data_IF_921115003498
#
_entry.id   IF_921115003498
#
_cell.length_a   1.000
_cell.length_b   1.000
_cell.length_c   1.000
_cell.angle_alpha   90.00
_cell.angle_beta   90.00
_cell.angle_gamma   90.00
#
_symmetry.space_group_name_H-M   'P 1'
#
loop_
_entity.id
_entity.type
_entity.pdbx_description
1 polymer ?
#
# COMPACT_ATOMS: atom_id res chain seq x y z
N UNK A 1 35.09 25.15 -17.41
CA UNK A 1 33.92 24.51 -17.40
C UNK A 1 34.45 22.97 -17.88
N UNK A 2 33.85 21.74 -17.18
CA UNK A 2 34.31 20.11 -17.27
C UNK A 2 33.64 20.01 -18.72
N UNK A 3 33.48 18.84 -19.17
CA UNK A 3 33.20 17.76 -20.44
C UNK A 3 31.77 17.29 -19.39
N UNK A 4 31.84 16.94 -18.28
CA UNK A 4 31.13 16.27 -17.55
C UNK A 4 29.59 17.15 -17.09
N UNK A 5 30.04 18.64 -16.58
CA UNK A 5 28.97 19.84 -16.74
C UNK A 5 28.38 20.22 -17.87
N UNK A 6 29.01 20.30 -19.36
CA UNK A 6 28.52 19.96 -20.70
C UNK A 6 27.63 19.64 -21.05
N UNK A 7 28.04 18.10 -20.93
CA UNK A 7 26.98 16.59 -21.30
C UNK A 7 25.96 16.66 -20.33
N UNK A 8 26.00 16.76 -18.83
CA UNK A 8 24.67 17.15 -17.81
C UNK A 8 23.63 18.67 -18.23
N UNK A 9 24.19 19.43 -19.08
CA UNK A 9 23.66 20.57 -19.63
C UNK A 9 22.77 19.82 -21.01
N UNK A 10 23.19 19.47 -21.52
CA UNK A 10 22.79 18.70 -23.07
C UNK A 10 22.05 17.71 -22.57
N UNK A 11 22.23 17.24 -21.78
CA UNK A 11 21.09 15.73 -21.54
C UNK A 11 19.82 16.49 -20.62
N UNK A 12 20.16 17.28 -19.80
CA UNK A 12 18.97 17.75 -18.75
C UNK A 12 18.26 19.07 -18.84
N UNK A 13 18.80 20.15 -19.46
CA UNK A 13 18.31 21.43 -19.69
C UNK A 13 18.27 21.60 -20.71
N UNK A 14 18.79 21.14 -22.04
CA UNK A 14 18.18 21.79 -23.55
C UNK A 14 17.32 20.92 -24.10
N UNK A 15 16.49 22.07 -24.86
CA UNK A 15 15.45 21.54 -25.44
C UNK A 15 15.55 20.71 -27.08
N UNK A 16 14.86 19.89 -27.38
CA UNK A 16 15.02 19.41 -28.42
C UNK A 16 15.49 20.53 -29.91
N UNK A 17 16.42 20.39 -30.58
CA UNK A 17 17.29 20.92 -31.27
C UNK A 17 17.92 21.81 -30.86
N UNK A 18 18.34 22.15 -29.95
CA UNK A 18 19.03 23.41 -29.22
C UNK A 18 20.11 22.76 -28.91
N UNK A 19 21.48 23.68 -29.24
CA UNK A 19 22.53 23.15 -28.70
C UNK A 19 23.62 24.49 -27.90
N UNK A 20 24.38 24.08 -27.59
CA UNK A 20 25.39 25.43 -26.73
C UNK A 20 26.20 26.04 -28.20
N UNK A 21 26.52 27.20 -28.31
CA UNK A 21 27.08 27.85 -28.69
C UNK A 21 28.37 27.80 -28.12
N UNK A 22 29.78 27.55 -29.51
CA UNK A 22 31.23 27.50 -29.54
C UNK A 22 31.53 28.37 -28.31
N UNK A 23 32.94 27.39 -27.45
CA UNK A 23 32.89 28.20 -26.49
C UNK A 23 33.75 28.94 -26.73
N UNK A 24 33.83 30.42 -25.66
CA UNK A 24 34.59 31.62 -26.16
C UNK A 24 35.50 31.07 -25.34
N UNK A 25 36.93 31.32 -25.64
CA UNK A 25 37.97 31.22 -24.73
C UNK A 25 37.89 32.15 -23.54
N UNK A 26 37.34 31.72 -22.58
CA UNK A 26 36.73 32.46 -21.23
C UNK A 26 38.31 32.84 -20.50
N UNK A 27 38.31 33.91 -20.07
CA UNK A 27 39.70 34.36 -19.11
C UNK A 27 39.93 33.79 -18.05
N UNK A 28 41.06 32.78 -17.13
CA UNK A 28 41.58 32.22 -16.38
C UNK A 28 40.61 32.74 -15.19
N UNK A 29 40.08 33.79 -15.26
CA UNK A 29 39.93 34.67 -13.99
C UNK A 29 38.62 35.25 -13.80
N UNK A 30 37.68 34.24 -14.72
CA UNK A 30 35.94 34.61 -14.66
C UNK A 30 35.84 33.61 -13.31
N UNK A 31 35.30 33.69 -12.48
CA UNK A 31 34.29 33.03 -12.04
C UNK A 31 32.75 32.21 -12.12
N UNK A 32 32.30 32.82 -13.42
CA UNK A 32 31.18 32.61 -14.11
C UNK A 32 31.23 32.46 -15.27
N UNK A 33 30.64 31.74 -16.10
CA UNK A 33 30.60 31.68 -17.99
C UNK A 33 29.19 31.61 -17.75
N UNK A 34 29.50 32.80 -19.18
CA UNK A 34 28.05 32.94 -20.10
C UNK A 34 27.84 32.15 -20.95
N UNK A 35 27.16 30.69 -21.34
CA UNK A 35 27.22 29.87 -22.55
C UNK A 35 25.78 30.16 -23.89
N UNK A 36 25.94 30.76 -24.75
CA UNK A 36 24.36 31.11 -25.54
C UNK A 36 24.40 29.68 -26.01
N UNK A 37 23.03 29.85 -25.80
CA UNK A 37 21.84 28.84 -26.04
C UNK A 37 21.40 28.41 -27.45
N UNK A 38 21.86 27.80 -28.72
CA UNK A 38 21.21 28.08 -30.09
C UNK A 38 20.69 27.11 -30.52
N UNK A 39 19.54 27.50 -31.62
CA UNK A 39 19.18 26.73 -31.96
C UNK A 39 18.88 26.84 -33.61
N UNK A 40 19.56 25.68 -34.16
CA UNK A 40 19.56 25.39 -35.69
C UNK A 40 18.77 24.88 -36.56
N UNK A 41 17.89 25.81 -37.34
CA UNK A 41 17.27 25.58 -38.02
C UNK A 41 17.49 25.60 -39.64
N UNK A 42 16.77 24.55 -40.43
CA UNK A 42 17.49 24.27 -41.72
C UNK A 42 18.11 25.18 -42.59
N UNK A 43 18.24 26.71 -42.37
CA UNK A 43 18.26 27.86 -42.81
C UNK A 43 19.34 28.40 -42.54
N UNK A 44 19.57 28.77 -40.80
CA UNK A 44 19.92 29.48 -40.12
C UNK A 44 20.28 29.48 -38.71
N UNK A 45 21.15 29.62 -37.81
CA UNK A 45 21.41 29.70 -36.56
C UNK A 45 20.66 30.36 -35.87
N UNK A 46 20.44 30.66 -35.03
CA UNK A 46 19.56 31.58 -33.97
C UNK A 46 20.20 31.53 -32.36
N UNK A 47 20.29 32.46 -31.93
CA UNK A 47 20.65 32.19 -30.42
C UNK A 47 19.00 32.51 -30.11
N UNK A 48 18.68 31.73 -28.87
CA UNK A 48 17.34 31.50 -27.98
C UNK A 48 17.74 31.60 -26.68
N UNK A 49 18.49 31.56 -25.76
CA UNK A 49 18.85 31.90 -24.72
C UNK A 49 20.67 32.01 -23.98
N UNK A 50 20.45 32.32 -23.12
CA UNK A 50 21.80 32.31 -22.48
C UNK A 50 22.06 31.34 -20.92
N UNK A 51 22.87 30.93 -20.82
CA UNK A 51 22.91 29.57 -19.51
C UNK A 51 24.16 30.79 -18.94
N UNK A 52 24.19 31.14 -17.83
CA UNK A 52 25.14 31.28 -16.78
C UNK A 52 25.24 30.02 -15.94
N UNK A 53 26.87 29.57 -15.97
CA UNK A 53 27.46 28.74 -15.26
C UNK A 53 28.50 29.04 -13.87
N UNK A 54 28.88 27.98 -13.19
CA UNK A 54 30.32 28.00 -12.63
C UNK A 54 32.00 28.04 -13.54
N UNK A 55 32.70 29.07 -13.42
CA UNK A 55 33.74 29.05 -14.76
C UNK A 55 34.91 28.13 -13.88
N UNK A 56 34.82 27.80 -12.31
CA UNK A 56 36.04 27.49 -11.49
C UNK A 56 35.58 25.66 -10.90
N UNK A 57 36.58 24.96 -10.56
CA UNK A 57 36.05 23.90 -10.96
C UNK A 57 36.23 23.02 -9.06
N UNK A 58 35.76 22.62 -8.25
CA UNK A 58 35.53 21.69 -7.38
C UNK A 58 34.59 20.72 -7.68
N UNK A 59 35.17 19.16 -8.48
CA UNK A 59 34.36 18.52 -8.11
C UNK A 59 33.70 17.57 -6.96
N UNK A 60 35.07 17.88 -5.87
CA UNK A 60 34.66 17.63 -4.85
C UNK A 60 33.77 18.48 -3.76
N UNK A 61 32.49 17.86 -3.05
CA UNK A 61 31.98 17.96 -2.13
C UNK A 61 32.31 18.67 -0.74
N UNK A 62 31.91 19.93 -0.80
CA UNK A 62 32.87 20.26 0.67
C UNK A 62 32.39 19.57 1.93
N UNK A 63 33.08 19.39 3.08
CA UNK A 63 33.01 18.19 4.10
C UNK A 63 31.87 19.04 4.79
N UNK A 64 31.28 20.18 4.71
CA UNK A 64 30.05 20.81 5.10
C UNK A 64 29.30 20.98 4.07
N UNK A 65 28.11 20.13 3.90
CA UNK A 65 26.80 21.38 2.68
C UNK A 65 26.15 22.23 4.06
N UNK A 66 25.76 23.38 2.88
CA UNK A 66 25.19 24.41 3.98
C UNK A 66 23.36 23.60 3.91
N UNK A 67 22.97 23.82 4.47
CA UNK A 67 21.20 23.62 4.91
C UNK A 67 20.58 23.97 3.71
N UNK A 68 20.48 25.35 3.14
CA UNK A 68 20.12 25.91 1.78
C UNK A 68 20.54 24.70 0.69
N UNK A 69 21.52 24.45 0.65
CA UNK A 69 22.02 23.56 -0.13
C UNK A 69 21.24 22.09 -0.41
N UNK A 70 21.14 21.55 1.22
CA UNK A 70 20.47 20.09 1.50
C UNK A 70 18.89 20.71 0.93
N UNK A 71 18.27 21.79 1.04
CA UNK A 71 16.75 21.80 0.79
C UNK A 71 17.03 21.99 -0.64
N UNK A 72 17.60 22.17 -1.22
CA UNK A 72 17.87 22.55 -3.11
C UNK A 72 17.64 20.47 -3.26
N UNK A 73 18.74 19.90 -2.55
CA UNK A 73 18.78 18.54 -2.87
C UNK A 73 17.74 17.62 -3.02
N UNK A 74 16.43 18.44 -2.75
CA UNK A 74 15.06 17.46 -2.71
C UNK A 74 14.69 17.73 -4.34
N UNK A 75 14.72 18.58 -5.40
CA UNK A 75 14.38 19.14 -6.21
C UNK A 75 15.07 18.41 -7.57
N UNK A 76 14.27 18.24 -8.38
CA UNK A 76 14.15 17.66 -10.05
C UNK A 76 15.47 18.44 -10.49
N UNK A 77 16.20 18.20 -11.66
CA UNK A 77 16.98 18.82 -12.12
C UNK A 77 16.62 19.59 -13.11
N UNK A 78 15.34 19.58 -13.62
CA UNK A 78 14.14 20.09 -15.16
C UNK A 78 13.35 21.39 -14.02
N UNK A 79 13.45 21.31 -12.94
CA UNK A 79 12.43 22.31 -12.07
C UNK A 79 13.28 23.93 -12.29
N UNK A 80 12.31 24.33 -12.44
CA UNK A 80 12.55 26.21 -12.85
C UNK A 80 12.55 26.91 -11.45
N UNK A 81 13.03 27.49 -10.96
CA UNK A 81 12.81 28.74 -9.62
C UNK A 81 13.61 30.05 -10.72
N UNK A 82 11.84 30.59 -9.91
CA UNK A 82 11.63 32.42 -9.99
C UNK A 82 12.80 32.75 -9.37
N UNK A 83 13.23 33.97 -9.82
CA UNK A 83 14.12 35.30 -9.07
C UNK A 83 13.46 35.52 -7.87
N UNK A 84 12.27 35.55 -7.53
CA UNK A 84 11.83 36.05 -6.35
C UNK A 84 12.05 34.79 -5.76
N UNK A 85 12.14 33.74 -5.80
CA UNK A 85 11.70 32.39 -4.85
C UNK A 85 13.24 32.15 -4.26
N UNK A 86 14.38 33.09 -4.05
CA UNK A 86 15.88 33.07 -4.13
C UNK A 86 16.42 34.81 -3.37
N UNK A 87 16.99 34.69 -2.53
CA UNK A 87 17.59 35.78 -2.07
C UNK A 87 19.02 36.06 -3.45
N UNK A 88 18.83 37.35 -4.16
CA UNK A 88 19.84 37.23 -5.79
C UNK A 88 21.37 37.11 -5.18
N UNK A 89 21.67 37.55 -3.67
CA UNK A 89 23.06 37.12 -2.63
C UNK A 89 23.47 36.02 -2.93
N UNK A 90 22.42 35.10 -2.54
CA UNK A 90 22.65 33.61 -2.56
C UNK A 90 22.10 32.65 -3.65
N UNK A 91 21.61 33.46 -4.54
CA UNK A 91 21.70 32.88 -5.89
C UNK A 91 22.52 32.80 -6.77
N UNK A 92 22.93 34.14 -6.63
CA UNK A 92 24.76 34.50 -7.48
C UNK A 92 25.38 33.85 -6.34
N UNK A 93 25.77 33.17 -5.24
CA UNK A 93 26.54 32.27 -4.38
C UNK A 93 26.94 30.89 -5.32
N UNK A 94 25.73 30.42 -4.98
CA UNK A 94 25.34 29.12 -5.36
C UNK A 94 25.37 29.15 -7.01
N UNK A 95 25.26 30.25 -7.95
CA UNK A 95 25.45 29.70 -9.49
C UNK A 95 27.24 29.55 -9.25
N UNK A 96 27.86 30.70 -8.74
CA UNK A 96 29.31 30.91 -8.44
C UNK A 96 30.15 29.62 -8.25
N UNK A 97 29.29 29.11 -7.22
CA UNK A 97 29.78 27.58 -6.48
C UNK A 97 29.34 26.35 -7.54
N UNK A 98 28.17 26.74 -8.71
CA UNK A 98 27.92 25.35 -9.69
C UNK A 98 27.11 24.98 -9.01
N UNK A 99 26.20 25.04 -7.99
CA UNK A 99 24.94 24.31 -7.54
C UNK A 99 23.45 24.70 -8.12
N UNK A 100 23.95 25.59 -8.79
CA UNK A 100 22.98 26.49 -9.61
C UNK A 100 22.76 26.84 -11.23
N UNK A 101 22.35 26.76 -11.75
CA UNK A 101 22.19 27.97 -13.32
C UNK A 101 21.19 28.83 -13.78
N UNK A 102 22.38 29.86 -13.58
CA UNK A 102 20.80 31.02 -14.49
C UNK A 102 20.70 30.80 -16.18
N UNK A 103 19.31 30.66 -16.61
CA UNK A 103 18.87 30.58 -17.62
C UNK A 103 17.91 31.77 -17.82
N UNK A 104 18.58 32.68 -19.13
CA UNK A 104 18.07 33.63 -19.59
C UNK A 104 17.27 32.94 -21.05
N UNK A 105 16.09 32.92 -21.42
CA UNK A 105 15.41 33.13 -22.50
C UNK A 105 14.98 33.96 -23.26
N UNK A 106 15.50 34.35 -24.88
CA UNK A 106 14.95 35.17 -25.48
C UNK A 106 13.75 35.30 -26.14
N UNK A 107 12.74 36.08 -26.52
CA UNK A 107 11.92 36.36 -27.46
C UNK A 107 12.48 36.14 -28.47
N UNK A 108 11.15 35.74 -29.57
CA UNK A 108 11.66 35.79 -31.24
C UNK A 108 12.23 36.85 -31.58
N UNK A 109 12.79 37.76 -31.40
CA UNK A 109 13.91 38.69 -31.94
C UNK A 109 15.45 38.37 -31.10
N UNK A 110 15.58 37.38 -30.53
CA UNK A 110 16.69 36.90 -30.22
C UNK A 110 17.60 37.69 -29.38
N UNK A 111 16.74 39.05 -28.60
CA UNK A 111 17.83 39.85 -28.03
C UNK A 111 17.03 40.33 -26.96
N UNK A 112 15.74 40.25 -27.10
CA UNK A 112 14.79 40.70 -25.16
C UNK A 112 15.11 39.60 -24.79
N UNK A 113 14.93 39.71 -23.44
CA UNK A 113 14.87 38.68 -22.23
C UNK A 113 12.97 38.29 -22.48
N UNK A 114 12.77 37.33 -22.40
CA UNK A 114 11.33 36.74 -22.38
C UNK A 114 11.74 36.32 -20.65
N UNK A 115 12.34 35.26 -20.36
CA UNK A 115 12.26 34.93 -18.95
C UNK A 115 13.90 34.56 -18.50
N UNK A 116 13.46 34.37 -16.87
CA UNK A 116 15.36 34.38 -16.27
C UNK A 116 14.17 33.30 -15.30
N UNK A 117 15.46 32.51 -15.59
CA UNK A 117 15.21 31.18 -14.07
C UNK A 117 16.25 30.65 -13.61
N UNK A 118 16.00 30.05 -12.54
CA UNK A 118 17.19 29.28 -12.02
C UNK A 118 17.27 27.88 -12.38
N UNK A 119 17.85 26.86 -12.42
CA UNK A 119 17.77 25.23 -12.49
C UNK A 119 18.34 24.95 -11.42
N UNK A 120 19.10 23.84 -10.97
CA UNK A 120 19.92 22.47 -10.52
C UNK A 120 20.94 22.81 -11.59
N UNK A 121 22.42 22.66 -10.56
CA UNK A 121 23.16 22.94 -11.53
C UNK A 121 24.24 21.16 -11.19
N UNK A 122 25.56 21.32 -11.87
CA UNK A 122 25.86 19.84 -12.19
C UNK A 122 26.26 18.91 -11.38
N UNK A 123 27.00 20.32 -9.77
CA UNK A 123 27.45 20.13 -8.87
C UNK A 123 26.34 19.75 -7.55
N UNK A 124 25.16 20.07 -8.04
CA UNK A 124 23.70 19.71 -7.13
C UNK A 124 23.42 18.20 -7.33
N UNK A 125 23.66 18.00 -8.66
CA UNK A 125 22.80 16.92 -9.39
C UNK A 125 23.56 15.62 -8.80
N UNK A 126 24.97 16.39 -8.67
CA UNK A 126 26.16 15.23 -8.47
C UNK A 126 26.01 14.65 -6.91
N UNK A 127 25.87 15.61 -6.16
CA UNK A 127 25.30 15.54 -4.73
C UNK A 127 23.93 14.66 -4.57
N UNK A 128 22.92 14.71 -5.56
CA UNK A 128 21.69 13.99 -5.22
C UNK A 128 22.02 12.84 -5.66
N UNK A 129 23.17 12.51 -6.71
CA UNK A 129 23.60 11.03 -7.49
C UNK A 129 24.06 10.51 -5.75
N UNK A 130 24.93 11.23 -5.80
CA UNK A 130 25.96 10.29 -4.14
C UNK A 130 24.66 10.04 -2.81
N UNK A 131 23.60 11.02 -2.82
CA UNK A 131 22.77 10.55 -1.67
C UNK A 131 22.09 9.59 -2.27
N UNK A 132 21.93 9.49 -3.55
CA UNK A 132 20.85 8.31 -3.81
C UNK A 132 21.33 7.18 -3.77
N UNK A 133 22.88 7.08 -4.65
CA UNK A 133 23.91 5.58 -4.09
C UNK A 133 23.99 5.19 -2.48
N UNK A 134 24.25 6.33 -1.52
CA UNK A 134 24.23 5.97 -0.45
C UNK A 134 23.26 5.52 0.43
N UNK A 135 22.25 5.82 -0.11
CA UNK A 135 20.27 5.11 0.28
C UNK A 135 20.31 3.83 -0.62
N UNK A 136 20.73 3.91 -1.34
CA UNK A 136 20.52 2.54 -2.18
C UNK A 136 21.47 1.40 -1.18
N UNK A 137 22.66 1.51 -0.74
CA UNK A 137 23.56 0.87 -0.50
C UNK A 137 23.61 0.75 0.95
N UNK A 138 22.62 1.70 1.76
CA UNK A 138 22.35 1.42 3.01
C UNK A 138 21.22 0.75 3.04
N UNK A 139 20.58 0.59 1.72
CA UNK A 139 19.05 -0.50 1.69
C UNK A 139 19.55 -1.20 1.94
N UNK A 140 20.40 -2.12 0.51
CA UNK A 140 21.04 -3.01 0.29
C UNK A 140 21.46 -3.75 1.83
N UNK A 141 22.48 -3.10 2.54
CA UNK A 141 22.69 -3.31 3.60
C UNK A 141 22.13 -3.94 4.64
N UNK A 142 20.54 -2.88 4.81
CA UNK A 142 19.81 -2.93 5.55
C UNK A 142 18.98 -4.38 5.51
N UNK A 143 19.06 -4.64 3.97
CA UNK A 143 17.53 -5.96 3.49
C UNK A 143 18.65 -7.01 3.46
N UNK A 144 20.83 -6.95 3.41
CA UNK A 144 21.27 -7.74 4.04
C UNK A 144 21.26 -8.67 5.31
N UNK A 145 21.33 -7.64 5.82
CA UNK A 145 21.08 -8.14 7.42
C UNK A 145 19.87 -8.46 7.67
N UNK A 146 18.87 -8.52 7.14
CA UNK A 146 17.51 -8.55 7.54
C UNK A 146 17.21 -10.09 6.83
N UNK A 147 18.06 -10.54 5.82
CA UNK A 147 18.36 -11.54 4.88
C UNK A 147 18.93 -12.77 6.30
N UNK A 148 20.01 -12.32 6.34
CA UNK A 148 20.87 -12.64 7.29
C UNK A 148 20.16 -13.59 8.44
N UNK A 149 19.21 -12.53 9.20
CA UNK A 149 18.50 -12.58 10.68
C UNK A 149 17.08 -14.12 10.08
N UNK A 150 16.95 -14.35 8.46
CA UNK A 150 16.30 -15.07 8.20
C UNK A 150 16.90 -16.59 8.47
N UNK A 151 17.94 -16.68 7.71
CA UNK A 151 18.65 -18.25 7.60
C UNK A 151 18.82 -18.36 9.17
N UNK A 152 19.05 -17.51 10.46
CA UNK A 152 19.35 -17.74 11.34
C UNK A 152 17.67 -19.34 11.71
N UNK A 153 17.10 -18.52 11.16
CA UNK A 153 15.84 -19.15 11.71
C UNK A 153 14.88 -20.25 10.80
N UNK A 154 15.64 -20.96 9.97
CA UNK A 154 14.91 -21.83 8.86
C UNK A 154 15.35 -23.38 9.08
N UNK A 155 15.44 -23.24 10.27
CA UNK A 155 16.40 -24.59 10.71
C UNK A 155 15.45 -25.45 11.60
N UNK A 156 13.83 -24.96 11.72
CA UNK A 156 12.66 -25.19 12.17
C UNK A 156 11.74 -25.70 11.68
N UNK A 157 11.40 -27.18 11.75
CA UNK A 157 10.04 -27.74 11.30
C UNK A 157 8.91 -27.26 11.70
N UNK A 158 8.28 -26.61 11.25
CA UNK A 158 6.90 -26.60 11.88
C UNK A 158 5.96 -27.32 11.56
N UNK A 159 4.81 -27.56 12.33
CA UNK A 159 3.75 -28.69 11.99
C UNK A 159 2.44 -27.67 11.85
N UNK A 160 2.32 -26.32 12.22
CA UNK A 160 1.50 -25.73 11.95
C UNK A 160 1.46 -24.73 10.63
N UNK A 161 0.17 -25.21 10.01
CA UNK A 161 -0.26 -23.98 9.00
C UNK A 161 -0.04 -22.81 8.57
N UNK A 162 -0.12 -22.07 9.96
CA UNK A 162 0.10 -20.36 10.22
C UNK A 162 1.37 -20.08 9.59
N UNK A 163 2.69 -20.90 10.30
CA UNK A 163 3.77 -21.02 10.13
C UNK A 163 4.30 -21.41 8.80
N UNK A 164 3.52 -22.66 8.42
CA UNK A 164 4.17 -23.17 6.89
C UNK A 164 3.61 -22.15 5.91
N UNK A 165 2.51 -20.98 6.06
CA UNK A 165 2.09 -20.35 5.17
C UNK A 165 3.08 -19.16 5.21
N UNK A 166 3.35 -18.23 6.83
CA UNK A 166 4.93 -17.88 6.66
C UNK A 166 5.61 -17.77 6.12
N UNK A 167 6.20 -19.43 6.42
CA UNK A 167 7.71 -19.93 5.84
C UNK A 167 7.61 -19.79 4.22
N UNK A 168 6.26 -20.34 3.78
CA UNK A 168 6.22 -19.98 2.16
C UNK A 168 6.40 -18.69 1.79
N UNK A 169 5.97 -17.91 1.94
CA UNK A 169 6.00 -16.47 1.88
C UNK A 169 7.45 -15.80 2.17
N UNK A 170 7.95 -15.89 3.29
CA UNK A 170 9.41 -15.32 3.21
C UNK A 170 9.84 -15.98 2.34
N UNK A 171 10.08 -17.53 1.69
CA UNK A 171 11.13 -18.03 1.12
C UNK A 171 10.99 -17.26 -0.54
N UNK A 172 9.54 -16.69 -0.87
CA UNK A 172 9.18 -16.20 -1.92
C UNK A 172 9.84 -15.03 -1.94
N UNK A 173 9.95 -13.96 -0.46
CA UNK A 173 10.77 -13.23 -0.98
C UNK A 173 11.92 -13.05 -0.87
N UNK A 174 12.39 -14.36 -0.23
CA UNK A 174 13.85 -14.31 -0.15
C UNK A 174 14.68 -14.10 -0.97
N UNK A 175 14.14 -14.81 -2.22
CA UNK A 175 14.48 -15.00 -3.76
C UNK A 175 14.55 -13.55 -4.21
N UNK A 176 14.12 -12.34 -4.07
CA UNK A 176 14.28 -11.32 -4.43
C UNK A 176 15.30 -10.39 -4.13
N UNK A 177 15.39 -9.43 -4.69
CA UNK A 177 16.87 -8.47 -4.71
C UNK A 177 16.64 -7.31 -4.11
N UNK A 178 17.24 -6.27 -3.52
CA UNK A 178 17.29 -5.34 -3.73
C UNK A 178 15.91 -4.31 -3.58
N UNK A 179 15.34 -3.60 -4.18
CA UNK A 179 14.35 -2.90 -4.23
C UNK A 179 13.09 -3.45 -4.76
N UNK A 180 13.39 -4.24 -5.44
CA UNK A 180 11.94 -5.21 -6.14
C UNK A 180 11.40 -6.07 -5.18
N UNK A 181 12.28 -6.70 -4.08
CA UNK A 181 11.78 -7.12 -2.68
C UNK A 181 10.41 -6.24 -2.07
N UNK A 182 11.06 -5.20 -2.04
CA UNK A 182 10.16 -4.02 -1.13
C UNK A 182 8.58 -3.67 -2.04
N UNK A 183 8.92 -4.30 -3.53
CA UNK A 183 7.72 -4.13 -4.68
C UNK A 183 7.12 -5.05 -4.59
N UNK A 184 7.09 -6.46 -3.67
CA UNK A 184 6.52 -7.45 -3.95
C UNK A 184 4.61 -7.46 -3.80
N UNK A 185 3.93 -8.11 -4.31
CA UNK A 185 2.56 -8.08 -4.50
C UNK A 185 1.83 -7.65 -3.08
N UNK A 186 2.19 -8.67 -2.08
CA UNK A 186 1.69 -8.88 -0.48
C UNK A 186 2.37 -7.86 0.58
N UNK A 187 3.22 -6.95 -0.31
CA UNK A 187 3.49 -5.58 1.22
C UNK A 187 3.22 -4.22 0.51
N UNK A 188 2.03 -4.20 1.57
CA UNK A 188 1.42 -2.41 0.42
C UNK A 188 2.51 -1.33 -0.07
N UNK A 189 1.92 -1.18 -1.52
CA UNK A 189 2.56 -0.39 -2.15
C UNK A 189 2.45 1.13 -1.52
N UNK A 190 1.57 1.45 -0.85
CA UNK A 190 1.40 2.69 -0.14
C UNK A 190 2.11 3.23 0.84
N UNK A 191 2.97 1.62 1.31
CA UNK A 191 3.88 2.00 2.55
C UNK A 191 5.16 2.87 2.41
N UNK A 192 6.09 3.35 3.14
CA UNK A 192 7.41 4.07 3.36
C UNK A 192 7.85 2.76 3.14
N UNK A 193 9.25 3.23 2.10
CA UNK A 193 10.27 2.03 2.73
C UNK A 193 10.84 1.40 4.14
N UNK A 194 10.68 2.60 4.75
CA UNK A 194 11.25 2.34 6.36
C UNK A 194 9.99 1.27 6.56
N UNK A 195 8.72 1.73 6.45
CA UNK A 195 7.72 0.81 7.17
C UNK A 195 7.83 -0.68 6.83
N UNK A 196 8.17 -0.85 5.23
CA UNK A 196 8.03 -2.00 4.27
C UNK A 196 9.56 -2.42 5.33
N UNK A 197 10.32 -2.21 5.22
CA UNK A 197 12.14 -2.56 6.02
C UNK A 197 11.54 -3.47 7.69
N UNK A 198 10.44 -2.31 8.16
CA UNK A 198 10.25 -2.43 9.65
C UNK A 198 9.46 -3.51 9.63
N UNK A 199 8.36 -3.76 8.70
CA UNK A 199 7.74 -5.44 8.38
C UNK A 199 8.68 -6.59 8.09
N UNK A 200 9.26 -6.65 7.72
CA UNK A 200 10.29 -7.26 7.22
C UNK A 200 11.19 -7.99 8.88
N UNK A 201 11.40 -7.34 9.08
CA UNK A 201 12.31 -7.52 10.22
C UNK A 201 10.96 -7.66 11.46
N UNK A 202 9.73 -7.34 11.61
CA UNK A 202 8.44 -7.84 12.33
C UNK A 202 8.44 -9.37 12.12
N UNK A 203 8.31 -9.50 10.50
CA UNK A 203 8.27 -10.65 10.11
C UNK A 203 9.02 -12.37 10.63
N UNK A 204 10.60 -11.43 10.32
CA UNK A 204 11.82 -12.70 10.89
C UNK A 204 11.72 -12.53 12.70
N UNK A 205 11.03 -11.45 12.99
CA UNK A 205 10.73 -11.53 15.12
C UNK A 205 9.62 -12.21 15.50
N UNK A 206 8.87 -12.47 14.29
CA UNK A 206 7.42 -13.34 14.83
C UNK A 206 8.07 -15.05 15.02
N UNK A 207 9.17 -15.54 13.77
CA UNK A 207 9.55 -16.63 13.60
C UNK A 207 10.67 -16.95 14.64
N UNK A 208 11.17 -15.80 14.80
CA UNK A 208 12.15 -15.94 15.96
C UNK A 208 11.88 -16.20 17.36
N UNK A 209 10.54 -15.40 17.83
CA UNK A 209 10.21 -15.97 19.05
C UNK A 209 9.06 -16.72 19.25
N UNK A 210 8.49 -17.17 18.05
CA UNK A 210 7.15 -18.48 17.73
C UNK A 210 8.48 -19.52 18.25
N UNK A 211 9.92 -19.55 17.47
CA UNK A 211 10.82 -20.93 17.41
C UNK A 211 10.92 -21.35 19.20
N UNK A 212 10.93 -20.58 19.74
CA UNK A 212 11.60 -20.23 20.63
C UNK A 212 10.31 -20.61 22.01
N UNK A 213 9.15 -20.06 21.91
CA UNK A 213 7.92 -19.63 22.86
C UNK A 213 6.37 -19.91 22.13
N UNK A 214 5.83 -20.76 22.37
CA UNK A 214 4.19 -20.76 22.28
C UNK A 214 3.58 -20.03 22.32
N UNK A 215 3.76 -18.95 22.95
CA UNK A 215 2.59 -17.70 23.57
C UNK A 215 3.42 -16.43 23.63
N UNK A 216 3.45 -15.13 23.46
CA UNK A 216 3.93 -14.27 23.81
C UNK A 216 2.78 -12.91 23.44
N UNK A 217 3.11 -12.27 24.39
CA UNK A 217 3.12 -10.72 24.36
C UNK A 217 3.54 -10.34 22.69
N UNK A 218 2.98 -8.94 22.50
CA UNK A 218 3.11 -7.57 21.22
C UNK A 218 4.46 -7.13 21.45
N UNK A 219 4.53 -6.62 23.33
CA UNK A 219 6.41 -6.07 23.11
C UNK A 219 7.16 -7.27 23.28
N UNK A 220 6.75 -8.19 23.77
CA UNK A 220 8.31 -9.28 23.81
C UNK A 220 8.58 -9.76 22.17
N UNK A 221 7.98 -9.29 21.25
CA UNK A 221 8.21 -9.67 19.67
C UNK A 221 9.74 -8.73 19.40
N UNK A 222 9.29 -7.37 19.69
CA UNK A 222 10.25 -6.51 19.66
C UNK A 222 11.76 -6.40 20.52
N UNK A 223 11.51 -6.55 21.94
CA UNK A 223 12.04 -7.12 22.84
C UNK A 223 13.44 -7.95 22.93
N UNK A 224 12.42 -9.09 22.29
CA UNK A 224 13.53 -10.36 21.80
C UNK A 224 14.11 -9.97 20.51
N UNK A 225 14.34 -9.34 19.75
CA UNK A 225 14.58 -9.41 18.22
C UNK A 225 15.40 -8.45 18.58
N UNK A 226 15.41 -7.51 18.72
CA UNK A 226 16.08 -6.31 18.80
C UNK A 226 17.42 -6.11 20.02
N UNK A 227 17.01 -7.14 21.35
CA UNK A 227 17.84 -6.98 22.35
C UNK A 227 18.40 -5.68 22.94
N UNK A 228 17.60 -4.12 22.83
CA UNK A 228 18.56 -3.30 23.12
C UNK A 228 17.23 -2.34 24.02
N UNK A 229 17.61 -1.63 24.24
CA UNK A 229 16.66 -0.54 25.50
C UNK A 229 15.79 0.01 24.30
N UNK A 230 14.40 0.10 24.27
CA UNK A 230 13.48 0.44 23.32
C UNK A 230 13.34 -0.07 22.45
N UNK A 231 13.85 -1.86 22.13
CA UNK A 231 13.63 -2.54 21.55
C UNK A 231 11.98 -3.11 21.60
N UNK A 232 11.35 -2.76 22.48
CA UNK A 232 9.31 -3.92 22.89
C UNK A 232 8.72 -2.80 22.29
N UNK A 233 8.98 -1.19 21.71
CA UNK A 233 8.27 -0.59 21.18
C UNK A 233 8.56 -0.21 19.85
N UNK A 234 9.86 -0.92 19.12
CA UNK A 234 9.88 -0.43 17.86
C UNK A 234 9.15 -0.88 16.68
N UNK A 235 7.98 -1.54 17.02
CA UNK A 235 7.07 -1.88 16.34
C UNK A 235 5.20 -1.19 16.71
N UNK A 236 5.24 -0.56 17.53
CA UNK A 236 3.75 -0.04 18.03
C UNK A 236 3.77 1.22 17.06
N UNK A 237 4.45 2.34 16.21
CA UNK A 237 4.12 2.73 15.79
C UNK A 237 2.96 2.13 14.33
N UNK A 238 2.98 0.75 14.17
CA UNK A 238 2.80 -0.04 12.75
C UNK A 238 1.88 -0.94 13.48
N UNK A 239 1.45 -1.26 14.72
CA UNK A 239 0.82 -2.12 15.38
C UNK A 239 -0.32 -3.09 14.58
N UNK A 240 -1.33 -2.16 14.56
CA UNK A 240 -2.37 -2.94 13.30
C UNK A 240 -2.35 -3.12 12.15
N UNK A 241 -1.83 -2.31 11.28
CA UNK A 241 -1.06 -2.44 9.59
C UNK A 241 -0.13 -4.07 9.83
N UNK A 242 0.53 -4.01 10.98
CA UNK A 242 1.65 -5.36 10.51
C UNK A 242 0.47 -6.55 10.75
N UNK A 243 -0.19 -5.94 12.07
CA UNK A 243 -1.12 -7.54 12.15
C UNK A 243 -1.76 -7.60 11.43
N UNK A 244 -2.65 -6.82 10.35
CA UNK A 244 -4.29 -7.15 9.66
C UNK A 244 -2.54 -7.75 7.68
N UNK A 245 -1.58 -7.12 7.93
CA UNK A 245 -0.97 -7.46 6.75
C UNK A 245 -0.36 -9.19 7.11
N UNK A 246 -0.51 -9.32 8.18
CA UNK A 246 0.16 -10.96 8.43
C UNK A 246 -0.69 -11.70 8.39
N UNK A 247 -2.06 -11.51 8.82
CA UNK A 247 -3.04 -12.11 9.06
C UNK A 247 -3.48 -12.59 7.66
N UNK A 248 -3.37 -11.88 6.61
CA UNK A 248 -3.61 -11.78 4.70
C UNK A 248 -2.26 -12.33 4.76
N UNK A 249 -1.15 -12.24 4.98
CA UNK A 249 -0.03 -13.77 4.59
C UNK A 249 -0.64 -15.00 4.73
N UNK A 250 -0.77 -14.96 6.32
CA UNK A 250 -0.93 -16.43 6.67
C UNK A 250 -2.89 -17.22 6.29
N UNK A 251 -3.65 -16.18 5.89
CA UNK A 251 -4.48 -16.50 6.00
C UNK A 251 -5.64 -17.23 6.95
N UNK A 252 -4.80 -16.73 8.58
CA UNK A 252 -5.01 -17.18 9.22
C UNK A 252 -5.28 -16.15 10.74
N UNK A 253 -5.82 -15.86 11.80
CA UNK A 253 -5.91 -14.53 12.98
C UNK A 253 -4.46 -15.14 13.31
N UNK A 254 -3.68 -14.15 14.24
CA UNK A 254 -2.19 -13.73 14.78
C UNK A 254 -2.36 -14.55 16.17
N UNK A 255 -2.97 -14.74 16.59
CA UNK A 255 -3.03 -15.87 17.64
C UNK A 255 -2.77 -17.27 17.67
N UNK A 256 -2.90 -17.83 16.12
CA UNK A 256 -2.68 -19.19 15.67
C UNK A 256 -0.80 -19.38 15.72
N UNK A 257 -0.30 -18.10 15.41
CA UNK A 257 1.27 -18.01 15.91
C UNK A 257 1.97 -17.73 17.28
N UNK A 258 0.61 -17.82 18.27
CA UNK A 258 1.00 -17.64 19.94
C UNK A 258 0.64 -16.40 20.34
N UNK A 259 0.13 -15.35 19.45
CA UNK A 259 0.24 -13.86 20.09
C UNK A 259 -0.96 -14.10 21.28
N UNK A 260 -0.97 -13.74 22.14
CA UNK A 260 -1.58 -14.16 23.54
C UNK A 260 -2.53 -12.65 24.07
N UNK A 261 -2.38 -11.32 23.04
CA UNK A 261 -2.59 -9.69 23.86
C UNK A 261 -2.87 -9.10 22.49
N UNK A 262 -3.88 -9.27 21.99
CA UNK A 262 -4.61 -7.92 20.94
C UNK A 262 -5.34 -7.58 22.51
N UNK A 263 -5.89 -7.85 23.50
CA UNK A 263 -7.16 -7.66 24.15
C UNK A 263 -8.38 -7.13 23.28
N UNK A 264 -8.67 -8.20 22.23
CA UNK A 264 -9.71 -8.03 21.03
C UNK A 264 -9.89 -9.05 20.35
N UNK A 265 -11.62 -9.71 21.22
CA UNK A 265 -11.74 -10.79 20.46
C UNK A 265 -12.76 -10.20 19.55
N UNK A 266 -12.64 -10.69 18.02
CA UNK A 266 -13.23 -10.12 16.82
C UNK A 266 -14.66 -11.38 17.04
N UNK A 267 -16.10 -10.91 16.98
CA UNK A 267 -16.94 -11.80 17.12
C UNK A 267 -17.47 -11.76 15.68
N UNK A 268 -17.23 -13.12 14.67
CA UNK A 268 -18.62 -13.42 13.64
C UNK A 268 -19.98 -13.80 14.62
N UNK A 269 -20.78 -12.76 13.92
CA UNK A 269 -22.36 -12.62 14.25
C UNK A 269 -22.88 -13.15 13.38
N UNK A 270 -23.70 -14.73 13.46
CA UNK A 270 -24.64 -15.01 12.91
C UNK A 270 -25.69 -15.31 13.52
N UNK A 271 -27.19 -16.46 12.59
CA UNK A 271 -27.85 -16.85 13.19
C UNK A 271 -28.47 -17.94 11.94
N UNK A 272 -29.09 -19.57 12.99
CA UNK A 272 -29.28 -20.30 11.61
C UNK A 272 -27.59 -21.46 12.43
N UNK A 273 -28.32 -22.80 11.81
CA UNK A 273 -27.23 -23.86 12.05
C UNK A 273 -25.82 -23.64 11.88
N UNK A 274 -25.20 -23.67 12.70
CA UNK A 274 -23.77 -24.23 12.35
C UNK A 274 -23.13 -25.27 13.26
N UNK A 275 -22.61 -26.05 12.67
CA UNK A 275 -21.77 -27.31 13.55
C UNK A 275 -20.39 -27.04 13.81
N UNK A 276 -19.78 -27.37 15.04
CA UNK A 276 -18.41 -27.86 14.64
C UNK A 276 -18.27 -29.00 15.93
N UNK A 277 -17.14 -29.30 15.57
CA UNK A 277 -16.56 -30.23 16.97
C UNK A 277 -16.85 -30.07 18.39
N UNK A 278 -17.01 -28.72 18.71
CA UNK A 278 -16.59 -27.93 20.15
C UNK A 278 -17.80 -27.74 20.46
N UNK A 279 -18.60 -27.28 19.66
CA UNK A 279 -20.21 -26.19 19.53
C UNK A 279 -20.82 -26.64 18.65
N UNK A 280 -22.67 -26.28 18.97
CA UNK A 280 -23.25 -26.97 17.67
C UNK A 280 -24.56 -25.82 17.90
N UNK A 281 -25.19 -24.69 17.21
CA UNK A 281 -25.98 -24.34 17.43
C UNK A 281 -26.99 -24.01 16.71
N UNK A 282 -28.07 -23.53 16.94
CA UNK A 282 -29.65 -24.27 15.78
C UNK A 282 -30.12 -22.89 16.05
N UNK A 283 -31.21 -23.11 15.17
CA UNK A 283 -31.75 -21.78 14.49
C UNK A 283 -32.42 -20.96 16.00
N UNK A 284 -32.77 -19.55 15.82
CA UNK A 284 -32.83 -19.55 16.88
C UNK A 284 -32.22 -17.70 17.29
N UNK A 285 -31.92 -16.95 18.00
CA UNK A 285 -31.57 -15.94 18.56
C UNK A 285 -29.83 -15.08 18.09
N UNK A 286 -29.52 -14.60 17.72
CA UNK A 286 -27.98 -14.56 16.94
C UNK A 286 -26.94 -14.87 18.10
N UNK A 287 -25.86 -15.42 17.54
CA UNK A 287 -24.96 -16.10 17.64
C UNK A 287 -23.79 -15.55 17.85
N UNK A 288 -22.42 -15.63 18.75
CA UNK A 288 -21.30 -15.63 17.63
C UNK A 288 -20.78 -16.13 17.73
N UNK A 289 -19.65 -16.36 17.33
CA UNK A 289 -18.15 -17.16 17.10
C UNK A 289 -16.88 -16.25 17.72
N UNK A 290 -16.17 -16.85 17.99
CA UNK A 290 -14.87 -16.05 18.08
C UNK A 290 -13.91 -16.17 16.98
N UNK A 291 -12.80 -15.28 16.98
CA UNK A 291 -11.98 -15.81 15.83
C UNK A 291 -11.17 -16.65 15.92
N UNK A 292 -11.15 -16.88 17.42
CA UNK A 292 -10.26 -18.32 18.16
C UNK A 292 -11.00 -19.36 18.32
N UNK A 293 -12.38 -19.80 18.19
CA UNK A 293 -13.64 -20.50 17.81
C UNK A 293 -12.91 -21.04 16.30
N UNK A 294 -12.97 -20.02 15.82
CA UNK A 294 -13.34 -20.19 14.27
C UNK A 294 -11.91 -21.03 13.79
N UNK A 295 -10.66 -20.64 14.59
CA UNK A 295 -9.68 -21.01 14.22
C UNK A 295 -9.53 -22.58 14.66
N UNK A 296 -9.60 -23.04 16.09
CA UNK A 296 -9.78 -24.22 16.26
C UNK A 296 -10.35 -25.34 15.88
N UNK A 297 -11.43 -24.60 15.55
CA UNK A 297 -12.46 -25.60 15.18
C UNK A 297 -12.79 -25.70 13.43
N UNK A 298 -13.44 -27.33 12.87
CA UNK A 298 -14.04 -26.88 11.54
C UNK A 298 -15.35 -27.17 11.72
N UNK A 299 -15.84 -25.83 11.24
CA UNK A 299 -17.37 -25.79 11.21
C UNK A 299 -18.04 -26.07 9.76
N UNK A 300 -19.48 -26.48 10.01
CA UNK A 300 -20.27 -27.12 8.69
C UNK A 300 -21.43 -26.35 9.39
N UNK A 301 -22.52 -25.99 8.17
CA UNK A 301 -23.34 -25.76 8.87
C UNK A 301 -24.78 -27.38 7.70
N UNK A 302 -26.04 -27.25 8.24
CA UNK A 302 -27.06 -27.70 7.76
C UNK A 302 -27.91 -26.84 6.34
N UNK A 303 -28.00 -25.52 6.68
CA UNK A 303 -28.49 -24.46 5.73
C UNK A 303 -28.61 -25.04 4.34
N UNK A 304 -29.20 -24.38 3.62
CA UNK A 304 -29.06 -24.53 1.99
C UNK A 304 -28.88 -22.95 1.29
N UNK A 305 -28.82 -22.28 2.54
CA UNK A 305 -28.78 -21.01 1.42
C UNK A 305 -27.73 -20.30 2.85
N UNK A 306 -27.03 -19.90 2.50
CA UNK A 306 -26.04 -18.64 2.86
C UNK A 306 -26.26 -17.28 2.72
N UNK A 307 -26.93 -16.00 3.96
CA UNK A 307 -27.03 -15.14 3.71
C UNK A 307 -26.18 -14.00 4.54
N UNK A 308 -25.27 -13.43 3.73
CA UNK A 308 -24.31 -12.78 4.04
C UNK A 308 -24.52 -10.86 3.72
N UNK A 309 -24.68 -10.73 5.46
CA UNK A 309 -25.21 -9.01 5.78
C UNK A 309 -23.95 -7.95 5.79
N UNK A 310 -23.87 -7.05 5.94
CA UNK A 310 -22.97 -5.82 6.56
C UNK A 310 -23.14 -5.84 7.65
N UNK A 311 -24.06 -5.41 8.03
CA UNK A 311 -24.92 -4.61 9.57
C UNK A 311 -25.58 -5.53 10.42
N UNK A 312 -25.37 -5.31 11.76
CA UNK A 312 -25.82 -5.90 12.63
C UNK A 312 -27.60 -5.66 13.12
N UNK A 313 -28.03 -4.26 12.47
CA UNK A 313 -29.45 -4.06 12.97
C UNK A 313 -29.94 -5.13 11.36
N UNK A 314 -29.77 -5.33 10.23
CA UNK A 314 -30.45 -6.05 9.39
C UNK A 314 -30.23 -7.61 10.40
N UNK A 315 -29.27 -7.73 10.19
CA UNK A 315 -29.40 -9.37 11.10
C UNK A 315 -30.13 -9.93 12.27
N UNK A 316 -30.34 -8.58 13.27
CA UNK A 316 -31.33 -8.60 14.40
C UNK A 316 -32.95 -8.39 13.82
N UNK A 317 -33.05 -7.38 13.18
CA UNK A 317 -34.31 -7.25 12.01
C UNK A 317 -34.58 -8.95 11.46
N UNK A 318 -33.69 -9.48 10.95
CA UNK A 318 -34.51 -10.97 10.16
C UNK A 318 -34.30 -11.59 11.38
N UNK A 319 -33.53 -11.68 12.06
CA UNK A 319 -33.79 -13.09 13.69
C UNK A 319 -35.12 -12.29 14.00
N UNK A 320 -35.12 -11.15 14.13
CA UNK A 320 -36.71 -11.32 15.49
C UNK A 320 -38.00 -11.77 14.31
N UNK A 321 -37.83 -12.37 13.01
CA UNK A 321 -38.64 -12.94 12.61
C UNK A 321 -38.78 -14.08 12.84
N UNK A 322 -39.94 -14.41 13.66
CA UNK A 322 -40.15 -16.40 14.13
C UNK A 322 -40.47 -17.47 13.04
N UNK A 323 -39.51 -18.12 13.08
CA UNK A 323 -39.16 -18.90 12.18
C UNK A 323 -38.78 -18.94 10.91
N UNK A 324 -38.46 -17.66 10.12
CA UNK A 324 -38.22 -17.38 9.07
C UNK A 324 -37.28 -17.87 8.57
N UNK A 325 -35.98 -17.72 9.42
CA UNK A 325 -34.72 -18.56 9.01
C UNK A 325 -34.77 -20.31 8.55
N UNK A 326 -35.63 -20.61 9.81
CA UNK A 326 -35.68 -22.16 9.83
C UNK A 326 -36.51 -22.75 8.61
N UNK A 327 -37.86 -22.10 8.45
CA UNK A 327 -38.69 -22.37 7.18
C UNK A 327 -37.90 -22.09 6.03
N UNK A 328 -36.90 -21.43 5.67
CA UNK A 328 -36.45 -21.24 4.51
C UNK A 328 -34.78 -21.87 4.47
N UNK A 329 -34.65 -22.58 5.73
CA UNK A 329 -33.14 -23.33 6.33
C UNK A 329 -32.21 -22.40 5.42
N UNK A 330 -32.13 -20.84 6.14
CA UNK A 330 -31.00 -20.46 5.70
C UNK A 330 -30.09 -20.13 7.39
N UNK A 331 -29.19 -20.11 6.42
CA UNK A 331 -27.70 -19.06 7.62
C UNK A 331 -27.56 -17.73 7.26
N UNK A 332 -27.61 -16.91 8.54
CA UNK A 332 -27.89 -15.57 8.08
C UNK A 332 -26.44 -15.08 9.01
N UNK A 333 -25.41 -14.63 8.20
CA UNK A 333 -23.82 -14.06 9.11
C UNK A 333 -23.90 -12.76 8.63
N UNK A 334 -23.41 -12.02 9.80
CA UNK A 334 -23.23 -10.95 9.49
C UNK A 334 -21.39 -10.22 10.02
N UNK A 335 -20.99 -9.64 8.70
CA UNK A 335 -19.71 -9.43 9.01
C UNK A 335 -18.93 -8.32 9.75
N UNK A 336 -20.45 -7.19 10.01
CA UNK A 336 -20.11 -6.13 10.97
C UNK A 336 -19.35 -4.87 10.77
N UNK A 337 -19.11 -4.67 9.13
CA UNK A 337 -18.13 -4.11 8.52
C UNK A 337 -16.72 -4.36 7.81
N UNK A 338 -16.03 -4.57 8.02
CA UNK A 338 -14.90 -5.00 7.27
C UNK A 338 -14.78 -6.44 7.49
N UNK A 339 -14.21 -6.96 5.87
CA UNK A 339 -13.97 -8.57 6.14
C UNK A 339 -12.47 -8.55 6.60
N UNK A 340 -12.93 -9.62 7.87
CA UNK A 340 -11.27 -9.89 8.68
C UNK A 340 -10.90 -11.36 8.87
N UNK A 341 -9.87 -11.74 8.61
CA UNK A 341 -9.32 -13.27 8.53
C UNK A 341 -10.13 -13.75 9.04
N UNK A 342 -10.65 -13.93 10.27
CA UNK A 342 -11.72 -14.82 10.78
C UNK A 342 -12.72 -15.05 10.00
N UNK A 343 -13.47 -14.06 9.77
CA UNK A 343 -14.78 -13.82 8.57
C UNK A 343 -14.47 -14.64 7.61
N UNK A 344 -13.23 -14.07 6.85
CA UNK A 344 -13.08 -15.41 5.81
C UNK A 344 -12.57 -16.60 5.56
N UNK A 345 -12.05 -17.03 6.93
CA UNK A 345 -11.74 -18.59 7.53
C UNK A 345 -13.02 -18.91 7.92
N UNK A 346 -13.84 -18.65 8.46
CA UNK A 346 -15.27 -19.52 8.44
C UNK A 346 -15.91 -19.42 7.50
N UNK A 347 -16.06 -18.40 6.42
CA UNK A 347 -16.83 -18.49 5.17
C UNK A 347 -16.03 -19.51 4.84
N UNK A 348 -15.11 -19.76 4.28
CA UNK A 348 -14.14 -20.89 3.31
C UNK A 348 -14.78 -22.16 4.03
N UNK A 349 -14.68 -22.33 5.81
CA UNK A 349 -15.07 -23.72 6.06
C UNK A 349 -16.45 -24.01 6.03
N UNK A 350 -17.46 -23.00 5.66
CA UNK A 350 -18.59 -23.65 5.75
C UNK A 350 -18.91 -23.32 4.05
N UNK A 351 -18.55 -22.95 3.21
CA UNK A 351 -18.24 -23.68 1.63
C UNK A 351 -18.11 -24.72 1.53
N UNK A 352 -16.96 -25.06 1.95
CA UNK A 352 -16.20 -26.62 1.33
C UNK A 352 -16.80 -27.76 2.74
N UNK A 353 -17.29 -27.51 3.97
CA UNK A 353 -17.86 -28.33 4.79
C UNK A 353 -19.33 -28.70 4.77
N UNK A 354 -19.84 -27.74 3.87
CA UNK A 354 -21.36 -27.96 4.00
C UNK A 354 -21.72 -27.80 2.04
N UNK A 355 -23.09 -28.53 2.11
CA UNK A 355 -24.16 -28.36 1.03
C UNK A 355 -24.91 -27.20 0.87
N UNK A 356 -24.31 -25.71 0.35
CA UNK A 356 -24.70 -25.12 0.16
C UNK A 356 -25.31 -24.74 -1.56
N UNK A 357 -26.93 -24.10 -1.41
CA UNK A 357 -27.15 -24.46 -2.75
C UNK A 357 -26.91 -22.81 -3.24
N UNK A 358 -26.87 -22.17 -2.55
CA UNK A 358 -26.76 -20.72 -2.89
C UNK A 358 -26.55 -19.57 -1.86
N UNK A 359 -25.72 -18.13 -2.28
CA UNK A 359 -25.03 -17.42 -1.37
C UNK A 359 -26.06 -16.04 -1.89
N UNK A 360 -26.63 -15.35 -1.05
CA UNK A 360 -26.92 -14.05 -1.10
C UNK A 360 -25.96 -13.25 -0.36
N UNK A 361 -25.73 -12.16 -1.02
CA UNK A 361 -24.48 -10.89 -0.40
C UNK A 361 -25.56 -9.73 -0.30
N UNK A 362 -25.67 -8.86 0.48
CA UNK A 362 -25.94 -7.85 0.67
C UNK A 362 -25.13 -7.13 1.60
N UNK A 363 -24.95 -5.59 1.16
CA UNK A 363 -24.26 -4.88 2.13
C UNK A 363 -24.80 -3.48 1.45
N UNK A 364 -24.22 -2.29 2.40
CA UNK A 364 -24.60 -0.88 2.45
C UNK A 364 -24.27 -0.30 0.80
N UNK A 365 -24.62 0.43 0.11
CA UNK A 365 -24.65 1.00 -0.91
C UNK A 365 -24.07 2.11 -1.22
N UNK A 366 -22.74 1.98 -0.78
CA UNK A 366 -21.79 3.40 -0.53
C UNK A 366 -20.10 2.72 -1.24
N UNK A 367 -19.23 2.96 -0.87
CA UNK A 367 -17.71 2.91 -1.83
C UNK A 367 -17.35 1.82 -0.50
N UNK A 368 -17.40 1.74 0.54
CA UNK A 368 -17.10 0.45 1.72
C UNK A 368 -17.91 -0.40 1.39
N UNK A 369 -19.19 -0.48 1.66
CA UNK A 369 -20.00 -1.80 1.20
C UNK A 369 -19.59 -2.41 -0.25
N UNK A 370 -19.41 -1.45 -1.28
CA UNK A 370 -18.97 -2.06 -2.38
C UNK A 370 -17.47 -2.99 -2.86
N UNK A 371 -16.32 -2.26 -1.33
CA UNK A 371 -15.58 -3.14 -1.17
C UNK A 371 -15.82 -4.32 -0.68
N UNK A 372 -16.66 -4.30 0.83
CA UNK A 372 -17.08 -5.64 1.34
C UNK A 372 -17.97 -6.59 0.24
N UNK A 373 -18.63 -6.32 -0.40
CA UNK A 373 -19.54 -7.00 -1.79
C UNK A 373 -18.13 -7.95 -2.03
N UNK A 374 -17.17 -7.02 -2.82
CA UNK A 374 -16.04 -8.08 -3.74
C UNK A 374 -15.17 -8.64 -3.00
N UNK A 375 -15.10 -8.74 -1.84
CA UNK A 375 -14.05 -9.19 -0.85
C UNK A 375 -15.36 -10.63 -0.58
N UNK A 376 -16.67 -10.50 -0.33
CA UNK A 376 -17.48 -11.54 0.16
C UNK A 376 -17.31 -12.69 -1.23
N UNK A 377 -17.35 -12.08 -2.06
CA UNK A 377 -17.69 -12.75 -3.54
C UNK A 377 -16.52 -13.39 -3.75
N UNK A 378 -15.21 -13.05 -3.51
CA UNK A 378 -14.13 -13.82 -3.98
C UNK A 378 -13.80 -15.16 -2.83
N UNK A 379 -14.46 -14.53 -1.87
CA UNK A 379 -14.36 -15.44 -0.56
C UNK A 379 -15.31 -17.15 -0.73
N UNK A 380 -16.41 -16.24 -1.57
CA UNK A 380 -17.95 -17.29 -1.26
C UNK A 380 -17.82 -18.10 -2.67
N UNK A 381 -17.02 -17.41 -3.96
CA UNK A 381 -16.83 -17.86 -5.04
C UNK A 381 -16.24 -19.45 -5.98
N UNK A 382 -16.88 -20.60 -5.10
CA UNK A 382 -16.42 -21.83 -5.10
C UNK A 382 -18.27 -22.59 -5.18
N UNK A 383 -18.40 -23.42 -6.18
CA UNK A 383 -19.54 -23.58 -6.64
C UNK A 383 -20.77 -23.34 -6.18
N UNK A 384 -21.51 -22.90 -6.61
CA UNK A 384 -22.68 -22.12 -5.85
C UNK A 384 -23.66 -20.78 -7.18
N UNK A 385 -24.68 -21.12 -6.63
CA UNK A 385 -25.27 -19.71 -7.07
C UNK A 385 -25.19 -18.49 -6.10
N UNK A 386 -24.50 -17.32 -6.65
CA UNK A 386 -24.67 -16.08 -5.90
C UNK A 386 -25.06 -15.04 -6.55
N UNK A 387 -26.07 -14.18 -5.10
CA UNK A 387 -27.04 -13.52 -5.41
C UNK A 387 -26.52 -12.10 -4.77
N UNK A 388 -27.24 -11.00 -5.51
CA UNK A 388 -26.19 -9.94 -5.09
C UNK A 388 -27.99 -8.73 -4.82
N UNK A 389 -28.18 -8.40 -4.00
CA UNK A 389 -29.15 -7.51 -3.48
C UNK A 389 -29.01 -5.77 -4.35
N UNK A 390 -29.70 -5.68 -5.24
CA UNK A 390 -29.00 -4.31 -5.46
C UNK A 390 -30.22 -3.27 -5.00
N UNK A 391 -29.84 -1.67 -4.98
CA UNK A 391 -30.62 -0.49 -4.65
C UNK A 391 -32.14 -0.70 -4.26
N UNK A 392 -32.90 -1.32 -5.67
CA UNK A 392 -33.77 -1.45 -6.04
C UNK A 392 -34.62 -2.53 -5.40
N UNK A 393 -33.73 -3.29 -4.33
CA UNK A 393 -34.09 -4.58 -4.14
C UNK A 393 -34.42 -5.55 -4.69
N UNK A 394 -33.89 -5.47 -5.95
CA UNK A 394 -33.58 -7.12 -7.18
C UNK A 394 -32.58 -7.95 -7.18
N UNK A 395 -32.70 -8.86 -7.33
CA UNK A 395 -31.75 -10.02 -7.28
C UNK A 395 -30.72 -9.69 -8.53
N UNK A 396 -29.58 -9.46 -8.59
CA UNK A 396 -28.65 -9.82 -9.32
C UNK A 396 -27.48 -11.49 -8.84
N UNK A 397 -27.52 -12.13 -10.15
CA UNK A 397 -27.02 -13.38 -10.17
C UNK A 397 -25.69 -13.00 -10.62
N UNK A 398 -24.94 -12.06 -11.63
CA UNK A 398 -23.66 -11.83 -12.46
C UNK A 398 -22.94 -10.53 -11.44
N UNK A 399 -21.65 -11.02 -11.12
CA UNK A 399 -20.67 -9.74 -10.38
C UNK A 399 -20.83 -8.74 -11.38
N UNK A 400 -20.25 -8.99 -12.85
CA UNK A 400 -20.16 -7.92 -13.56
C UNK A 400 -21.48 -6.70 -13.48
N UNK A 401 -22.62 -7.33 -13.55
CA UNK A 401 -23.62 -6.74 -13.27
C UNK A 401 -23.75 -6.06 -12.16
N UNK A 402 -23.83 -6.40 -11.04
CA UNK A 402 -23.60 -5.68 -10.01
C UNK A 402 -22.62 -5.03 -9.70
N UNK A 403 -21.30 -4.65 -10.21
CA UNK A 403 -20.38 -3.85 -10.45
C UNK A 403 -20.81 -2.61 -11.27
N UNK A 404 -21.26 -3.00 -12.56
CA UNK A 404 -21.60 -1.95 -13.30
C UNK A 404 -22.67 -1.00 -12.62
N UNK A 405 -24.37 -1.60 -11.80
CA UNK A 405 -24.61 -1.10 -11.12
C UNK A 405 -24.54 -0.26 -9.99
N UNK A 406 -23.33 -0.58 -9.28
CA UNK A 406 -22.98 0.06 -8.39
C UNK A 406 -22.09 0.80 -8.65
N UNK A 407 -20.95 0.95 -9.38
CA UNK A 407 -20.24 2.38 -10.03
C UNK A 407 -20.84 3.31 -10.91
N UNK A 408 -22.51 2.79 -11.31
CA UNK A 408 -23.32 3.89 -11.70
C UNK A 408 -23.89 4.57 -10.42
N UNK A 409 -23.97 3.83 -9.63
CA UNK A 409 -24.81 4.62 -8.38
C UNK A 409 -23.74 5.30 -7.37
N UNK A 410 -22.56 4.98 -7.55
CA UNK A 410 -21.44 5.66 -6.71
C UNK A 410 -20.99 7.26 -7.51
N UNK A 411 -20.86 6.97 -8.39
CA UNK A 411 -20.23 8.22 -9.87
C UNK A 411 -21.94 9.17 -9.57
N UNK A 412 -23.31 8.91 -9.35
CA UNK A 412 -24.19 9.86 -9.16
C UNK A 412 -24.78 10.49 -7.29
N UNK A 413 -23.30 9.93 -6.46
CA UNK A 413 -22.91 10.43 -5.47
C UNK A 413 -24.20 10.02 -4.12
N UNK A 414 -25.12 9.16 -4.95
CA UNK A 414 -26.02 8.60 -3.72
C UNK A 414 -25.28 7.41 -3.16
N UNK A 415 -25.39 7.77 -1.58
CA UNK A 415 -24.99 6.60 -0.79
C UNK A 415 -26.17 6.58 0.07
N UNK A 416 -26.90 5.05 0.15
CA UNK A 416 -27.28 4.76 1.29
C UNK A 416 -27.27 2.79 1.74
N UNK A 417 -27.52 3.08 3.15
CA UNK A 417 -27.07 2.33 4.05
C UNK A 417 -28.33 1.46 3.41
N UNK A 418 -27.53 -0.19 4.30
CA UNK A 418 -28.96 -1.02 3.91
C UNK A 418 -30.11 -1.09 5.21
N UNK A 419 -30.30 -0.40 6.03
CA UNK A 419 -31.01 -0.20 7.13
C UNK A 419 -32.40 0.75 6.70
N UNK A 420 -31.86 1.76 5.50
CA UNK A 420 -33.18 2.76 4.75
C UNK A 420 -33.47 1.94 3.70
N UNK A 421 -33.20 0.56 3.04
CA UNK A 421 -33.60 -0.35 2.39
C UNK A 421 -34.04 -2.03 3.10
N UNK A 422 -34.30 -2.05 4.14
CA UNK A 422 -34.93 -3.66 5.17
C UNK A 422 -35.68 -4.13 4.49
N UNK A 423 -36.54 -3.78 3.40
CA UNK A 423 -37.46 -4.24 2.58
C UNK A 423 -38.77 -5.22 3.21
N UNK A 424 -39.37 -6.10 3.38
CA UNK A 424 -40.46 -6.42 4.25
C UNK A 424 -40.06 -7.86 4.03
N UNK A 425 -40.73 -8.70 4.85
CA UNK A 425 -40.77 -10.67 5.09
C UNK A 425 -40.99 -10.75 3.25
N UNK A 426 -41.92 -11.02 2.60
CA UNK A 426 -42.10 -11.07 1.08
C UNK A 426 -40.70 -10.82 0.53
N UNK A 427 -40.19 -9.85 0.65
CA UNK A 427 -39.18 -9.18 -0.36
C UNK A 427 -37.97 -10.62 -0.23
N UNK A 428 -37.96 -10.69 1.47
CA UNK A 428 -36.45 -11.36 1.48
C UNK A 428 -36.76 -12.79 1.28
N UNK A 429 -37.67 -13.10 1.25
CA UNK A 429 -38.58 -15.25 0.39
C UNK A 429 -38.48 -14.61 -0.75
N UNK A 430 -38.71 -13.99 -1.72
CA UNK A 430 -38.20 -13.26 -2.95
C UNK A 430 -37.11 -13.70 -3.20
N UNK A 431 -36.16 -12.49 -2.61
CA UNK A 431 -34.80 -13.21 -2.70
C UNK A 431 -34.19 -14.59 -2.41
N UNK A 432 -34.85 -15.25 -1.47
CA UNK A 432 -34.38 -16.75 -1.40
C UNK A 432 -34.85 -17.58 -2.42
N UNK A 433 -36.04 -16.92 -2.92
CA UNK A 433 -36.43 -18.05 -3.56
C UNK A 433 -36.45 -18.11 -5.15
N UNK A 434 -35.83 -16.70 -5.76
CA UNK A 434 -35.75 -16.29 -7.33
C UNK A 434 -34.21 -17.16 -8.04
#
# INVERSE_FOLDING_TARGET
MNSESLNFIKKYLLKKGEELGSEQKYSENEITIDIPIIKCLETKIKMVGLMTCSASHNTDLPEIIDKEVMQLASISPTKKFAMNDLEEAVALRLVTEGWLIKEIRFNKDGRTVNTVHYRTGYRLNFLQQKISEENERSLDEQLKVWKESIILTERITFHNKALSNLLEYIRLIYKQEGIELLNNSHIPQNWTVKKKLKFLHFLSAILYIRSNKEEFDWKEIGARYYQKIGGSKEFDSYKDDFIDQLEEIIQLPISVLGLVSLGKVTPLYFSGPIQGSFSNYNFGPVHALTDLSIAQDQYSSSAKTLWLVENRAVLTRVTSVVSFLKELNTLLVCVDGHVRSSHRQCLKQLIKNSQLHQVIIWTDYDKDGFLIAKQLYNIVNAEGIIKFIDVDGKVVKSWDEYEQRMKKLLAMSKNLEQEQLLGSVESWKNWILQ
#
